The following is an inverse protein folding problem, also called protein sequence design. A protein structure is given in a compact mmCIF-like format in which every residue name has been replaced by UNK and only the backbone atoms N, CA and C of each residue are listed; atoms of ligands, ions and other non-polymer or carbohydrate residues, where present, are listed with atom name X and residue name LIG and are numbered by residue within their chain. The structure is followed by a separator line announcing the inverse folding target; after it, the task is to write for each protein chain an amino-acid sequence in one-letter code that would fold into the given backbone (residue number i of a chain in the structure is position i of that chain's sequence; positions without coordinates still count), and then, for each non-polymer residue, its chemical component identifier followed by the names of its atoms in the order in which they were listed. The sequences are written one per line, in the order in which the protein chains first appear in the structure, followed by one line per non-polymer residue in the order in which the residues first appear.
data_IF_889631684561
#
_entry.id   IF_889631684561
#
_cell.length_a   1.000
_cell.length_b   1.000
_cell.length_c   1.000
_cell.angle_alpha   90.00
_cell.angle_beta   90.00
_cell.angle_gamma   90.00
#
_symmetry.space_group_name_H-M   'P 1'
#
loop_
_entity.id
_entity.type
_entity.pdbx_description
1 polymer ?
#
# COMPACT_ATOMS: atom_id res chain seq x y z
N UNK A 1 -41.69 0.40 -3.07
CA UNK A 1 -40.31 -0.13 -2.30
C UNK A 1 -41.18 0.15 -0.62
N UNK A 2 -42.05 0.83 -0.18
CA UNK A 2 -42.37 0.65 1.08
C UNK A 2 -43.53 -0.34 1.05
N UNK A 3 -45.00 -0.49 0.50
CA UNK A 3 -45.68 -1.88 0.29
C UNK A 3 -45.01 -3.08 0.00
N UNK A 4 -43.69 -3.14 -0.92
CA UNK A 4 -42.94 -4.39 -1.05
C UNK A 4 -42.04 -4.85 0.55
N UNK A 5 -42.18 -3.51 1.60
CA UNK A 5 -41.07 -4.07 2.30
C UNK A 5 -42.80 -4.56 3.99
N UNK A 6 -43.56 -4.00 3.68
CA UNK A 6 -44.36 -4.51 4.14
C UNK A 6 -44.78 -6.04 4.39
N UNK A 7 -44.83 -6.47 2.68
CA UNK A 7 -45.68 -7.82 2.21
C UNK A 7 -44.34 -8.51 2.17
N UNK A 8 -43.34 -8.14 2.54
CA UNK A 8 -42.31 -9.20 3.21
C UNK A 8 -41.52 -9.18 4.24
N UNK A 9 -42.11 -8.25 5.72
CA UNK A 9 -41.77 -8.20 6.33
C UNK A 9 -40.86 -8.01 6.84
N UNK A 10 -40.29 -6.34 5.60
CA UNK A 10 -38.90 -6.23 5.81
C UNK A 10 -38.94 -4.94 7.27
N UNK A 11 -38.51 -4.60 8.21
CA UNK A 11 -38.45 -3.46 8.73
C UNK A 11 -37.56 -2.55 8.33
N UNK A 12 -38.39 -1.56 8.17
CA UNK A 12 -37.53 -0.28 7.14
C UNK A 12 -37.37 1.04 8.35
N UNK A 13 -35.99 1.16 8.58
CA UNK A 13 -35.51 2.31 9.75
C UNK A 13 -35.37 3.54 8.70
N UNK A 14 -35.78 4.49 9.30
CA UNK A 14 -36.23 5.81 8.77
C UNK A 14 -34.96 6.25 9.43
N UNK A 15 -33.89 7.16 8.71
CA UNK A 15 -32.79 8.08 9.40
C UNK A 15 -33.58 9.66 9.45
N UNK A 16 -33.01 10.58 10.22
CA UNK A 16 -33.42 12.18 10.28
C UNK A 16 -32.27 12.52 8.64
N UNK A 17 -32.83 13.71 8.37
CA UNK A 17 -31.89 14.04 7.22
C UNK A 17 -30.96 14.57 7.38
N UNK A 18 -29.57 14.52 6.46
CA UNK A 18 -28.69 14.59 6.92
C UNK A 18 -27.65 14.02 7.91
N UNK A 19 -28.29 13.25 8.33
CA UNK A 19 -27.51 12.83 9.73
C UNK A 19 -26.77 11.23 9.28
N UNK A 20 -26.68 11.01 8.12
CA UNK A 20 -25.51 9.95 7.38
C UNK A 20 -24.57 9.98 8.21
N UNK A 21 -23.76 10.94 7.96
CA UNK A 21 -22.33 10.82 8.64
C UNK A 21 -22.40 10.94 9.72
N UNK A 22 -23.60 10.52 10.68
CA UNK A 22 -23.63 10.10 12.36
C UNK A 22 -24.50 8.54 12.56
N UNK A 23 -25.34 8.29 12.02
CA UNK A 23 -26.21 7.48 12.08
C UNK A 23 -26.13 6.37 10.93
N UNK A 24 -25.54 6.31 9.33
CA UNK A 24 -25.43 5.03 8.75
C UNK A 24 -24.05 4.48 9.22
N UNK A 25 -24.14 3.15 9.75
CA UNK A 25 -22.97 2.23 9.69
C UNK A 25 -21.60 2.37 8.79
N UNK A 26 -22.57 2.53 7.30
CA UNK A 26 -21.66 2.34 6.01
C UNK A 26 -20.49 3.10 6.23
N UNK A 27 -20.93 4.76 6.37
CA UNK A 27 -20.54 5.69 6.19
C UNK A 27 -19.62 6.50 7.17
N UNK A 28 -20.10 6.09 8.06
CA UNK A 28 -19.55 6.60 9.71
C UNK A 28 -18.15 5.31 10.06
N UNK A 29 -18.51 4.03 9.47
CA UNK A 29 -17.02 3.07 9.87
C UNK A 29 -16.30 2.50 8.43
N UNK A 30 -17.78 1.51 7.65
CA UNK A 30 -17.16 0.46 6.72
C UNK A 30 -16.32 1.15 5.57
N UNK A 31 -16.75 2.17 5.06
CA UNK A 31 -16.16 2.96 3.95
C UNK A 31 -14.63 3.37 4.50
N UNK A 32 -14.17 3.70 5.59
CA UNK A 32 -13.10 4.44 5.95
C UNK A 32 -12.21 3.11 5.72
N UNK A 33 -12.17 2.02 6.53
CA UNK A 33 -11.49 1.01 5.87
C UNK A 33 -11.95 0.40 4.48
N UNK A 34 -12.70 0.85 3.39
CA UNK A 34 -12.96 0.54 2.07
C UNK A 34 -11.97 1.23 1.27
N UNK A 35 -12.07 2.50 1.59
CA UNK A 35 -10.89 3.91 0.97
C UNK A 35 -9.73 3.62 1.56
N UNK A 36 -9.13 2.42 2.30
CA UNK A 36 -7.94 2.70 2.87
C UNK A 36 -8.04 1.20 1.56
N UNK A 37 -8.56 0.13 1.54
CA UNK A 37 -7.86 -0.88 1.09
C UNK A 37 -8.29 -1.14 -0.67
N UNK A 38 -9.17 0.22 -0.83
CA UNK A 38 -9.25 0.47 -2.41
C UNK A 38 -7.96 1.47 -2.77
N UNK A 39 -7.05 2.54 -1.84
CA UNK A 39 -6.25 2.98 -1.99
C UNK A 39 -4.67 2.33 -2.05
N UNK A 40 -5.03 1.12 -1.16
CA UNK A 40 -4.08 -0.15 -1.25
C UNK A 40 -3.97 -0.85 -2.80
N UNK A 41 -5.06 -1.15 -3.45
CA UNK A 41 -4.97 -1.57 -4.82
C UNK A 41 -4.60 -0.84 -5.75
N UNK A 42 -4.76 0.79 -5.44
CA UNK A 42 -4.41 1.89 -6.69
C UNK A 42 -3.03 1.50 -6.28
N UNK A 43 -2.20 1.49 -5.59
CA UNK A 43 -0.19 1.75 -5.12
C UNK A 43 0.07 1.08 -5.64
N UNK A 44 -0.04 -0.50 -5.20
CA UNK A 44 0.00 -2.08 -6.28
C UNK A 44 0.08 -1.88 -7.41
N UNK A 45 -0.69 -1.33 -8.22
CA UNK A 45 -1.18 -1.40 -9.64
C UNK A 45 -0.06 -0.17 -10.24
N UNK A 46 0.26 0.81 -9.33
CA UNK A 46 0.94 1.87 -9.41
C UNK A 46 2.93 1.56 -9.65
N UNK A 47 2.87 0.72 -8.56
CA UNK A 47 4.11 -0.36 -8.40
C UNK A 47 4.69 -1.00 -9.38
N UNK A 48 3.31 -2.10 -9.93
CA UNK A 48 3.65 -2.58 -10.96
C UNK A 48 4.01 -2.03 -12.20
N UNK A 49 3.60 -0.50 -12.52
CA UNK A 49 3.96 0.14 -13.94
C UNK A 49 2.63 0.68 -14.50
N UNK A 50 1.53 0.60 -13.84
CA UNK A 50 0.55 1.13 -14.47
C UNK A 50 0.17 2.36 -14.22
N UNK A 51 0.09 2.97 -15.05
CA UNK A 51 0.14 4.78 -14.96
C UNK A 51 -1.15 5.18 -15.09
N UNK A 52 -2.46 4.34 -15.05
CA UNK A 52 -3.93 4.67 -14.46
C UNK A 52 -4.59 3.38 -13.87
N UNK A 53 -5.05 3.72 -13.17
CA UNK A 53 -6.09 2.83 -12.52
C UNK A 53 -7.58 2.81 -12.89
N UNK A 54 -8.28 1.82 -14.23
CA UNK A 54 -9.01 2.10 -14.75
C UNK A 54 -10.45 1.40 -14.51
N UNK A 55 -11.41 1.25 -15.38
CA UNK A 55 -12.93 0.50 -14.59
C UNK A 55 -12.83 -0.75 -14.65
N UNK A 56 -11.28 -1.50 -15.47
CA UNK A 56 -11.14 -2.60 -15.42
C UNK A 56 -10.52 -2.99 -14.22
N UNK A 57 -9.66 -2.60 -14.13
CA UNK A 57 -8.76 -2.34 -12.89
C UNK A 57 -10.06 -2.61 -11.50
N UNK A 58 -10.70 -1.73 -11.24
CA UNK A 58 -11.47 -1.50 -10.39
C UNK A 58 -12.00 -2.95 -10.24
N UNK A 59 -12.85 -3.43 -11.40
CA UNK A 59 -13.60 -4.49 -11.54
C UNK A 59 -12.93 -5.57 -10.82
N UNK A 60 -11.38 -5.62 -11.35
CA UNK A 60 -10.81 -6.75 -10.65
C UNK A 60 -10.46 -6.90 -9.63
N UNK A 61 -10.13 -5.89 -8.92
CA UNK A 61 -10.25 -4.98 -7.68
C UNK A 61 -11.41 -5.42 -6.11
N UNK A 62 -12.48 -5.14 -7.02
CA UNK A 62 -13.71 -4.55 -6.14
C UNK A 62 -14.09 -5.85 -5.09
N UNK A 63 -13.82 -7.16 -5.55
CA UNK A 63 -13.79 -8.65 -4.72
C UNK A 63 -13.20 -8.47 -4.34
N UNK A 64 -11.63 -8.31 -4.02
CA UNK A 64 -10.58 -8.44 -2.77
C UNK A 64 -10.83 -7.48 -1.64
N UNK A 65 -10.70 -6.12 -2.65
CA UNK A 65 -11.41 -5.02 -1.71
C UNK A 65 -11.97 -5.20 -0.81
N UNK A 66 -13.57 -5.77 -1.63
CA UNK A 66 -14.86 -6.50 -0.34
C UNK A 66 -14.73 -7.59 0.70
N UNK A 67 -13.88 -8.25 0.47
CA UNK A 67 -13.56 -9.48 1.30
C UNK A 67 -12.54 -8.59 2.22
N UNK A 68 -11.84 -7.84 2.07
CA UNK A 68 -10.77 -7.12 2.98
C UNK A 68 -11.66 -6.55 4.21
N UNK A 69 -12.80 -5.74 3.52
CA UNK A 69 -13.53 -4.45 3.71
C UNK A 69 -14.81 -4.78 5.23
N UNK A 70 -15.37 -6.09 4.20
CA UNK A 70 -16.91 -6.35 4.93
C UNK A 70 -16.59 -7.55 6.02
N UNK A 71 -15.72 -7.49 6.65
CA UNK A 71 -15.48 -8.36 7.89
C UNK A 71 -16.12 -8.23 8.79
N UNK A 72 -16.69 -9.14 9.86
CA UNK A 72 -17.47 -9.11 10.78
C UNK A 72 -16.90 -7.95 11.81
N UNK A 73 -15.69 -7.58 12.15
CA UNK A 73 -15.26 -6.34 13.04
C UNK A 73 -15.34 -5.48 12.17
N UNK A 74 -15.09 -5.19 11.07
CA UNK A 74 -15.68 -3.92 10.37
C UNK A 74 -16.80 -3.71 10.10
N UNK A 75 -17.56 -4.32 10.65
CA UNK A 75 -19.71 -4.12 10.41
C UNK A 75 -20.45 -3.72 11.14
N UNK A 76 -19.16 -4.68 12.99
CA UNK A 76 -19.85 -4.43 14.00
C UNK A 76 -18.77 -3.21 14.39
N UNK A 77 -17.93 -2.79 14.03
CA UNK A 77 -17.24 -1.37 14.37
C UNK A 77 -18.19 -0.12 13.65
N UNK A 78 -18.57 -0.79 12.63
CA UNK A 78 -20.07 0.76 11.79
C UNK A 78 -20.96 0.65 12.72
N UNK A 79 -21.36 -0.34 12.94
CA UNK A 79 -22.54 -0.12 13.99
C UNK A 79 -22.49 0.37 15.41
N UNK A 80 -21.24 0.26 15.98
CA UNK A 80 -20.81 0.96 17.28
C UNK A 80 -21.01 2.13 17.45
N UNK A 81 -20.02 2.59 15.95
CA UNK A 81 -19.53 3.82 16.00
C UNK A 81 -20.79 4.94 15.73
N UNK A 82 -22.08 4.23 14.84
CA UNK A 82 -23.29 4.73 14.50
C UNK A 82 -23.92 4.86 16.14
N UNK A 83 -23.63 4.03 16.79
CA UNK A 83 -24.88 4.38 18.15
C UNK A 83 -25.74 3.39 18.05
N UNK A 84 -25.79 2.32 16.72
CA UNK A 84 -26.99 1.68 16.77
C UNK A 84 -26.71 0.46 17.23
N UNK A 85 -26.43 -0.05 17.35
CA UNK A 85 -25.54 -1.37 18.05
C UNK A 85 -24.37 -1.56 18.69
N UNK A 86 -24.01 -1.28 20.31
CA UNK A 86 -25.15 -0.85 21.12
C UNK A 86 -25.98 0.20 20.97
N UNK A 87 -27.20 0.40 21.41
CA UNK A 87 -27.26 1.18 21.44
C UNK A 87 -27.11 2.20 22.75
N UNK A 88 -26.64 3.40 21.66
CA UNK A 88 -26.07 4.35 22.56
C UNK A 88 -26.37 5.51 21.70
N UNK A 89 -26.79 6.53 22.47
CA UNK A 89 -27.05 7.76 21.93
C UNK A 89 -26.07 8.72 22.15
N UNK A 90 -25.55 8.74 23.45
CA UNK A 90 -24.52 9.27 24.15
C UNK A 90 -23.26 9.56 22.33
N UNK A 91 -23.13 8.47 21.93
CA UNK A 91 -21.38 8.97 20.66
C UNK A 91 -22.54 9.77 19.01
N UNK A 92 -23.72 9.73 19.48
CA UNK A 92 -24.50 10.48 18.24
C UNK A 92 -24.62 11.75 18.79
N UNK A 93 -25.00 12.21 20.26
CA UNK A 93 -25.29 13.44 21.09
C UNK A 93 -24.09 13.76 20.59
N UNK A 94 -22.50 13.67 21.05
CA UNK A 94 -21.20 14.04 20.97
C UNK A 94 -20.72 14.55 19.65
N UNK A 95 -21.39 13.94 18.89
CA UNK A 95 -21.04 14.04 17.21
C UNK A 95 -21.83 15.27 17.04
N UNK A 96 -23.13 15.58 17.47
CA UNK A 96 -24.18 16.62 17.11
C UNK A 96 -23.96 17.53 17.43
N UNK A 97 -23.33 18.10 18.69
CA UNK A 97 -22.92 19.12 19.59
C UNK A 97 -21.69 20.29 18.73
N UNK A 98 -21.06 19.36 17.84
CA UNK A 98 -20.07 19.90 17.18
C UNK A 98 -21.08 20.63 15.94
N UNK A 99 -22.59 20.75 15.95
CA UNK A 99 -23.05 21.49 14.71
C UNK A 99 -23.85 22.52 15.44
N UNK A 100 -23.57 23.87 16.18
CA UNK A 100 -24.14 24.85 16.79
C UNK A 100 -24.28 26.09 15.88
N UNK A 101 -24.99 26.46 14.54
CA UNK A 101 -25.25 27.79 14.00
C UNK A 101 -24.79 28.85 14.45
N UNK A 102 -24.83 28.79 15.93
CA UNK A 102 -24.73 29.87 17.02
C UNK A 102 -23.49 30.01 17.38
N UNK A 103 -22.80 28.57 17.44
CA UNK A 103 -21.83 28.55 18.00
C UNK A 103 -20.60 28.57 16.52
N UNK A 104 -20.13 29.22 15.71
CA UNK A 104 -19.02 30.03 15.03
C UNK A 104 -18.39 30.50 16.02
N UNK A 105 -17.25 29.71 16.49
CA UNK A 105 -16.34 30.76 16.83
C UNK A 105 -15.74 31.88 16.42
N UNK A 106 -15.91 33.01 16.63
CA UNK A 106 -15.21 34.34 16.27
C UNK A 106 -13.56 33.23 16.46
N UNK A 107 -12.91 33.30 14.97
CA UNK A 107 -11.27 33.00 14.60
C UNK A 107 -10.91 32.41 15.92
N UNK A 108 -10.65 31.19 16.48
CA UNK A 108 -9.74 31.01 17.42
C UNK A 108 -8.34 31.01 17.39
N UNK A 109 -7.66 32.05 18.16
CA UNK A 109 -6.46 31.91 18.40
C UNK A 109 -5.25 31.09 18.42
N UNK A 110 -4.79 30.52 17.20
CA UNK A 110 -4.21 28.73 17.20
C UNK A 110 -3.36 28.40 18.39
N UNK A 111 -3.77 27.46 19.10
CA UNK A 111 -2.85 26.99 19.87
C UNK A 111 -1.63 25.73 19.22
N UNK A 112 -0.94 25.90 19.31
CA UNK A 112 0.43 24.99 18.94
C UNK A 112 0.36 23.35 19.72
N UNK A 113 -0.26 22.81 18.95
CA UNK A 113 1.00 21.48 18.92
C UNK A 113 0.71 20.45 18.38
N UNK A 114 1.59 19.87 17.74
CA UNK A 114 2.33 17.82 17.51
C UNK A 114 1.56 17.72 16.68
N UNK A 115 2.30 17.84 15.13
CA UNK A 115 2.65 16.82 14.16
C UNK A 115 2.33 15.01 14.15
N UNK A 116 1.25 14.86 13.35
CA UNK A 116 0.90 13.92 12.89
C UNK A 116 1.22 13.84 11.19
N UNK A 117 1.74 13.08 10.21
CA UNK A 117 1.89 13.47 8.70
C UNK A 117 0.49 12.90 8.09
N UNK A 118 -0.41 14.06 7.78
CA UNK A 118 -1.40 13.69 6.14
C UNK A 118 -0.74 14.78 5.62
N UNK A 119 -0.25 14.21 4.53
CA UNK A 119 -0.30 14.82 3.03
C UNK A 119 -1.63 15.33 2.67
N UNK A 120 -2.19 15.91 3.24
CA UNK A 120 -3.39 16.99 2.22
C UNK A 120 -2.86 17.79 1.90
N UNK A 121 -3.17 17.96 0.77
CA UNK A 121 -2.36 18.48 -0.79
C UNK A 121 -3.73 19.73 -0.69
N UNK A 122 -3.55 20.84 0.59
CA UNK A 122 -4.64 21.93 0.67
C UNK A 122 -3.64 23.04 0.05
N UNK A 123 -4.10 23.99 -1.26
CA UNK A 123 -3.43 25.41 -1.68
C UNK A 123 -3.08 26.44 -0.34
N UNK A 124 -1.94 26.32 -0.51
CA UNK A 124 -1.53 26.95 0.39
C UNK A 124 -1.74 28.43 0.70
N UNK A 125 -2.68 29.20 1.60
CA UNK A 125 -3.43 30.06 1.54
C UNK A 125 -2.11 31.63 2.02
N UNK A 126 -1.29 31.72 2.49
CA UNK A 126 -0.13 31.93 3.11
C UNK A 126 1.16 31.84 2.96
N UNK A 127 2.44 33.28 2.72
CA UNK A 127 3.69 33.27 2.63
C UNK A 127 3.79 31.97 3.18
N UNK A 128 4.18 31.87 4.14
CA UNK A 128 4.58 30.78 5.38
C UNK A 128 4.44 29.58 5.08
N UNK A 129 3.07 29.43 4.59
CA UNK A 129 3.20 27.79 4.02
C UNK A 129 3.30 27.91 2.75
N UNK A 130 3.34 28.53 2.20
CA UNK A 130 4.06 28.58 0.62
C UNK A 130 5.85 28.06 0.92
N UNK A 131 6.13 28.89 1.96
CA UNK A 131 7.83 28.54 2.06
C UNK A 131 7.95 27.74 2.45
N UNK A 132 7.25 26.70 3.72
CA UNK A 132 7.00 25.43 3.95
C UNK A 132 7.10 24.31 3.12
N UNK A 133 6.33 24.79 2.04
CA UNK A 133 6.24 23.60 0.83
C UNK A 133 7.16 23.66 -0.13
N UNK A 134 7.85 24.86 -0.53
CA UNK A 134 9.03 25.13 -0.88
C UNK A 134 10.32 24.27 -0.26
N UNK A 135 10.58 24.69 0.49
CA UNK A 135 11.36 23.73 1.53
C UNK A 135 11.14 22.16 1.90
N UNK A 136 9.73 21.85 1.41
CA UNK A 136 9.75 20.35 1.53
C UNK A 136 9.64 19.74 0.17
N UNK A 137 9.30 20.40 -0.80
CA UNK A 137 9.71 20.09 -2.55
C UNK A 137 11.22 20.09 -2.80
N UNK A 138 12.01 20.91 -2.06
CA UNK A 138 13.29 21.31 -2.08
C UNK A 138 13.71 19.44 -1.40
N UNK A 139 13.59 19.45 -0.16
CA UNK A 139 13.82 18.00 0.55
C UNK A 139 13.57 16.64 -0.30
N UNK A 140 12.51 16.39 -0.96
CA UNK A 140 12.16 15.38 -1.85
C UNK A 140 12.71 15.44 -2.89
N UNK A 141 13.10 16.09 -3.74
CA UNK A 141 13.86 16.77 -4.73
C UNK A 141 15.21 15.95 -4.54
N UNK A 142 15.96 16.49 -3.08
CA UNK A 142 17.10 15.99 -3.01
C UNK A 142 17.45 14.54 -2.81
N UNK A 143 16.12 13.60 -1.94
CA UNK A 143 15.70 12.66 -1.47
C UNK A 143 15.65 11.52 -2.68
N UNK A 144 15.32 11.91 -4.30
CA UNK A 144 15.12 11.27 -5.18
C UNK A 144 16.84 11.48 -5.83
N UNK A 145 17.63 12.62 -5.71
CA UNK A 145 18.92 12.54 -6.09
C UNK A 145 19.57 11.45 -5.37
N UNK A 146 19.58 11.55 -4.12
CA UNK A 146 20.33 10.96 -3.68
C UNK A 146 19.96 9.05 -3.72
N UNK A 147 18.17 8.61 -4.00
CA UNK A 147 17.98 7.51 -4.44
C UNK A 147 18.81 7.23 -5.61
N UNK A 148 18.60 7.89 -7.31
CA UNK A 148 18.87 7.71 -8.17
C UNK A 148 20.38 7.72 -8.06
N UNK A 149 21.49 8.13 -7.08
CA UNK A 149 23.04 7.80 -6.95
C UNK A 149 23.50 6.58 -6.63
N UNK A 150 22.71 6.14 -5.17
CA UNK A 150 22.30 4.80 -4.46
C UNK A 150 22.13 3.34 -5.31
N UNK A 151 20.89 3.72 -6.39
CA UNK A 151 20.62 2.89 -7.20
C UNK A 151 21.87 2.69 -8.36
N UNK A 152 22.43 3.80 -9.09
CA UNK A 152 23.47 3.64 -9.86
C UNK A 152 24.58 3.34 -9.45
N UNK A 153 25.10 3.55 -7.94
CA UNK A 153 26.18 2.46 -7.10
C UNK A 153 25.96 1.06 -7.66
N UNK A 154 24.51 0.49 -7.24
CA UNK A 154 23.90 -0.74 -6.99
C UNK A 154 24.12 -1.73 -8.06
N UNK A 155 24.12 -0.78 -8.91
CA UNK A 155 24.08 -1.24 -10.89
C UNK A 155 25.63 -1.36 -11.19
N UNK A 156 25.90 -0.44 -10.55
CA UNK A 156 27.70 -0.89 -11.06
C UNK A 156 28.11 -1.97 -10.47
N UNK A 157 27.93 -2.07 -8.68
CA UNK A 157 28.24 -3.12 -8.25
C UNK A 157 28.06 -4.94 -8.99
N UNK A 158 26.94 -4.25 -8.88
CA UNK A 158 25.86 -5.69 -9.64
C UNK A 158 26.97 -6.21 -10.83
N UNK A 159 26.72 -5.08 -12.20
CA UNK A 159 27.65 -5.30 -13.18
C UNK A 159 29.40 -5.71 -12.90
N UNK A 160 30.02 -5.20 -12.04
CA UNK A 160 31.09 -5.59 -11.53
C UNK A 160 31.24 -7.20 -10.94
N UNK A 161 30.20 -7.78 -9.87
CA UNK A 161 30.27 -9.01 -9.36
C UNK A 161 29.73 -9.97 -11.02
N UNK A 162 29.04 -9.73 -11.65
CA UNK A 162 28.83 -10.24 -12.54
C UNK A 162 29.59 -10.92 -13.75
N UNK A 163 31.00 -9.84 -14.00
CA UNK A 163 31.85 -9.76 -14.42
C UNK A 163 32.57 -10.54 -13.59
N UNK A 164 32.88 -10.39 -11.99
CA UNK A 164 33.93 -11.76 -11.64
C UNK A 164 33.28 -13.07 -11.90
N UNK A 165 31.99 -13.13 -11.38
CA UNK A 165 31.31 -14.54 -11.41
C UNK A 165 31.43 -15.00 -12.99
N UNK A 166 31.43 -14.50 -14.26
CA UNK A 166 31.83 -14.86 -15.14
C UNK A 166 33.31 -15.08 -15.58
N UNK A 167 34.35 -14.67 -14.87
CA UNK A 167 35.61 -15.01 -15.31
C UNK A 167 35.71 -16.34 -14.51
N UNK A 168 35.58 -16.53 -12.87
CA UNK A 168 35.73 -17.74 -12.29
C UNK A 168 35.07 -18.90 -13.01
N UNK A 169 33.63 -18.68 -13.76
CA UNK A 169 33.42 -19.71 -14.37
C UNK A 169 34.61 -20.31 -15.41
N UNK A 170 34.60 -19.06 -15.97
CA UNK A 170 35.25 -19.72 -16.45
C UNK A 170 36.99 -20.65 -16.29
N UNK A 171 37.33 -20.35 -15.20
CA UNK A 171 38.54 -20.90 -14.68
C UNK A 171 38.22 -21.86 -14.17
N UNK A 172 36.77 -22.10 -13.78
CA UNK A 172 36.55 -23.47 -13.73
C UNK A 172 36.49 -24.51 -14.52
N UNK A 173 35.93 -24.10 -15.75
CA UNK A 173 35.88 -24.85 -16.68
C UNK A 173 37.07 -25.46 -17.11
N UNK A 174 37.96 -24.14 -16.84
CA UNK A 174 39.49 -25.05 -17.27
C UNK A 174 40.35 -25.66 -16.77
N UNK A 175 39.83 -25.70 -15.23
CA UNK A 175 40.63 -26.61 -14.57
C UNK A 175 40.05 -27.57 -14.48
N UNK A 176 38.82 -28.20 -14.45
CA UNK A 176 37.92 -29.37 -14.88
C UNK A 176 38.42 -29.80 -15.91
N UNK A 177 38.32 -29.13 -16.80
CA UNK A 177 39.03 -29.80 -18.27
C UNK A 177 40.43 -30.54 -18.22
N UNK A 178 41.35 -29.76 -17.04
CA UNK A 178 42.77 -29.79 -17.33
C UNK A 178 42.76 -31.12 -16.19
N UNK A 179 41.62 -31.44 -15.46
CA UNK A 179 42.00 -32.73 -14.66
C UNK A 179 41.89 -33.66 -15.17
N UNK A 180 40.35 -33.58 -15.97
CA UNK A 180 39.63 -34.53 -16.88
C UNK A 180 40.85 -34.84 -17.99
N UNK A 181 41.50 -34.24 -18.19
CA UNK A 181 42.64 -34.97 -19.49
C UNK A 181 43.80 -35.49 -18.67
N UNK A 182 43.90 -34.74 -17.63
CA UNK A 182 45.05 -35.89 -16.49
C UNK A 182 44.27 -37.33 -15.99
N UNK A 183 43.46 -37.48 -15.63
CA UNK A 183 42.68 -38.30 -15.38
C UNK A 183 42.72 -39.86 -16.82
N UNK A 184 42.16 -39.03 -17.69
CA UNK A 184 41.98 -39.99 -18.75
C UNK A 184 43.42 -40.25 -19.46
N UNK A 185 44.69 -39.71 -19.24
CA UNK A 185 46.03 -40.11 -19.35
C UNK A 185 46.07 -41.07 -18.45
N UNK A 186 46.03 -40.94 -16.87
CA UNK A 186 46.46 -42.15 -15.81
C UNK A 186 45.39 -43.27 -16.53
N UNK A 187 44.58 -43.18 -17.12
CA UNK A 187 43.43 -44.34 -16.93
C UNK A 187 44.28 -45.15 -18.83
N UNK A 188 44.44 -44.25 -19.43
CA UNK A 188 45.25 -44.96 -20.35
C UNK A 188 46.53 -45.63 -20.68
N UNK A 189 47.26 -44.97 -19.45
CA UNK A 189 48.59 -45.03 -19.24
C UNK A 189 48.91 -46.88 -18.51
N UNK A 190 47.24 -46.60 -17.54
CA UNK A 190 47.33 -48.25 -16.69
C UNK A 190 46.51 -49.40 -17.94
N UNK A 191 45.51 -48.80 -18.34
CA UNK A 191 44.85 -49.64 -19.27
C UNK A 191 45.83 -50.01 -20.37
N UNK A 192 47.36 -49.70 -20.70
CA UNK A 192 48.01 -49.68 -21.60
C UNK A 192 49.08 -50.92 -20.94
N UNK A 193 48.96 -51.13 -19.85
CA UNK A 193 50.26 -51.96 -19.25
C UNK A 193 49.06 -53.21 -18.99
N UNK A 194 48.01 -53.89 -19.16
CA UNK A 194 47.24 -54.80 -19.47
C UNK A 194 47.04 -55.42 -21.27
N UNK A 195 47.20 -54.67 -21.71
CA UNK A 195 47.03 -54.95 -23.39
C UNK A 195 48.06 -55.56 -24.34
N UNK A 196 49.34 -56.14 -23.90
CA UNK A 196 50.24 -56.58 -24.29
C UNK A 196 50.79 -57.99 -24.28
N UNK A 197 49.84 -59.02 -23.40
CA UNK A 197 49.55 -60.14 -22.97
C UNK A 197 48.62 -61.05 -23.74
N UNK A 198 48.54 -61.03 -25.10
CA UNK A 198 47.77 -62.17 -26.04
C UNK A 198 48.56 -62.07 -26.97
#
# INVERSE_FOLDING_TARGET
MVKFCEENGILLFFLPPHTSHLLQPLDVGVFNVYKHYHSEAIESATLTGCSKFTKQDFLAAINSIRAKTFTLSTIQLGFRLSGIWPMSPEIVCEKSVEYDPARLPSAPSTPSSHSTNSTSFSTPKTIEKIRNVEERFSRISHDIEASQNLMQKLSKGAQACLYELEELRREKEMTQAATAARHARYVFDRGGLYRRHT
#
